data_IF_187434554870
#
_entry.id   IF_187434554870
#
_cell.length_a   1.000
_cell.length_b   1.000
_cell.length_c   1.000
_cell.angle_alpha   90.00
_cell.angle_beta   90.00
_cell.angle_gamma   90.00
#
_symmetry.space_group_name_H-M   'P 1'
#
loop_
_entity.id
_entity.type
_entity.pdbx_description
1 polymer ?
#
# COMPACT_ATOMS: atom_id res chain seq x y z
N UNK A 1 -20.79 23.57 -17.87
CA UNK A 1 -19.61 23.52 -17.05
C UNK A 1 -18.79 22.98 -16.28
N UNK A 2 -18.55 21.28 -16.00
CA UNK A 2 -17.76 20.47 -16.04
C UNK A 2 -16.42 20.72 -16.31
N UNK A 3 -16.42 20.97 -18.02
CA UNK A 3 -15.41 20.85 -18.61
C UNK A 3 -14.80 22.01 -18.52
N UNK A 4 -14.84 23.15 -17.72
CA UNK A 4 -14.13 23.91 -17.38
C UNK A 4 -13.52 23.72 -16.05
N UNK A 5 -13.67 23.06 -15.35
CA UNK A 5 -13.23 22.62 -14.07
C UNK A 5 -11.71 22.03 -14.11
N UNK A 6 -10.53 22.72 -12.83
CA UNK A 6 -9.36 22.20 -13.34
C UNK A 6 -9.25 20.84 -13.00
N UNK A 7 -9.70 20.52 -12.57
CA UNK A 7 -9.56 18.66 -12.01
C UNK A 7 -10.76 17.95 -12.89
N UNK A 8 -10.85 18.46 -14.29
CA UNK A 8 -11.97 17.28 -15.10
C UNK A 8 -11.47 16.58 -15.99
N UNK A 9 -11.03 16.06 -15.78
CA UNK A 9 -10.44 14.53 -17.02
C UNK A 9 -11.26 13.91 -18.06
N UNK A 10 -11.73 13.80 -18.66
CA UNK A 10 -12.68 13.68 -19.37
C UNK A 10 -12.77 12.36 -19.82
N UNK A 11 -11.28 11.48 -19.67
CA UNK A 11 -11.76 9.92 -20.39
C UNK A 11 -12.01 9.25 -18.52
N UNK A 12 -11.71 10.04 -17.54
CA UNK A 12 -12.09 9.92 -16.45
C UNK A 12 -13.07 9.41 -16.10
N UNK A 13 -13.74 10.95 -16.60
CA UNK A 13 -15.24 11.43 -16.41
C UNK A 13 -16.07 9.76 -17.06
N UNK A 14 -15.80 9.83 -18.85
CA UNK A 14 -16.32 8.96 -19.56
C UNK A 14 -16.46 7.25 -18.68
N UNK A 15 -15.11 7.03 -18.16
CA UNK A 15 -14.79 5.34 -18.14
C UNK A 15 -16.09 5.68 -16.72
N UNK A 16 -16.04 6.63 -15.85
CA UNK A 16 -16.66 6.52 -14.51
C UNK A 16 -18.43 6.82 -14.94
N UNK A 17 -18.70 7.12 -15.89
CA UNK A 17 -20.27 7.02 -16.82
C UNK A 17 -20.66 6.38 -17.14
N UNK A 18 -19.55 5.48 -18.18
CA UNK A 18 -19.90 4.35 -18.64
C UNK A 18 -19.99 3.04 -18.00
N UNK A 19 -19.48 2.82 -16.76
CA UNK A 19 -19.22 1.89 -15.33
C UNK A 19 -20.79 2.23 -14.79
N UNK A 20 -21.22 3.42 -14.47
CA UNK A 20 -22.33 3.90 -13.63
C UNK A 20 -23.75 2.98 -14.79
N UNK A 21 -23.21 3.89 -15.93
CA UNK A 21 -24.70 3.17 -16.87
C UNK A 21 -24.84 1.46 -17.23
N UNK A 22 -23.39 0.72 -17.23
CA UNK A 22 -23.12 -0.59 -17.52
C UNK A 22 -24.08 -1.15 -16.00
N UNK A 23 -24.03 -0.68 -14.60
CA UNK A 23 -24.13 -1.01 -13.50
C UNK A 23 -25.66 -0.60 -13.36
N UNK A 24 -26.13 0.40 -13.89
CA UNK A 24 -27.54 0.93 -13.81
C UNK A 24 -28.58 -0.05 -14.56
N UNK A 25 -27.75 -0.48 -15.99
CA UNK A 25 -28.01 -1.53 -16.19
C UNK A 25 -28.39 -2.64 -16.63
N UNK A 26 -27.21 -3.19 -15.67
CA UNK A 26 -27.21 -4.48 -14.94
C UNK A 26 -28.48 -4.98 -13.89
N UNK A 27 -28.71 -3.82 -12.97
CA UNK A 27 -29.32 -4.03 -12.24
C UNK A 27 -30.53 -3.89 -12.45
N UNK A 28 -31.29 -3.04 -13.55
CA UNK A 28 -32.35 -2.96 -13.99
C UNK A 28 -33.21 -4.43 -14.37
N UNK A 29 -31.86 -5.07 -15.38
CA UNK A 29 -31.73 -6.38 -15.83
C UNK A 29 -32.51 -7.62 -15.43
N UNK A 30 -31.65 -7.23 -13.83
CA UNK A 30 -31.32 -8.56 -13.23
C UNK A 30 -32.13 -8.26 -11.86
N UNK A 31 -33.29 -7.33 -11.77
CA UNK A 31 -34.37 -6.90 -10.16
C UNK A 31 -34.68 -7.95 -9.90
N UNK A 32 -35.24 -9.22 -10.54
CA UNK A 32 -35.56 -10.47 -9.94
C UNK A 32 -34.79 -11.56 -9.62
N UNK A 33 -32.82 -11.21 -9.75
CA UNK A 33 -32.15 -12.20 -8.97
C UNK A 33 -31.46 -11.35 -7.79
N UNK A 34 -31.68 -12.13 -6.61
CA UNK A 34 -31.21 -11.59 -5.60
C UNK A 34 -29.84 -11.67 -4.98
N UNK A 35 -29.52 -12.73 -5.93
CA UNK A 35 -27.98 -13.22 -5.58
C UNK A 35 -27.02 -12.24 -6.95
N UNK A 36 -27.74 -11.69 -7.96
CA UNK A 36 -27.00 -11.31 -8.67
C UNK A 36 -26.62 -9.62 -8.20
N UNK A 37 -28.25 -9.37 -7.84
CA UNK A 37 -28.46 -7.83 -7.08
C UNK A 37 -27.34 -7.83 -5.46
N UNK A 38 -27.34 -8.55 -4.85
CA UNK A 38 -26.22 -8.65 -3.82
C UNK A 38 -24.60 -8.15 -4.38
N UNK A 39 -24.26 -9.27 -5.61
CA UNK A 39 -23.24 -8.92 -5.81
C UNK A 39 -22.83 -7.72 -6.37
N UNK A 40 -23.92 -7.28 -7.16
CA UNK A 40 -23.69 -5.54 -7.72
C UNK A 40 -23.63 -4.54 -6.73
N UNK A 41 -24.69 -4.92 -5.57
CA UNK A 41 -24.76 -3.77 -4.36
C UNK A 41 -23.34 -3.86 -3.35
N UNK A 42 -23.25 -5.63 -3.23
CA UNK A 42 -22.06 -5.86 -2.48
C UNK A 42 -20.84 -4.90 -2.73
N UNK A 43 -20.35 -4.35 -3.52
CA UNK A 43 -19.37 -3.70 -4.60
C UNK A 43 -19.43 -2.16 -3.52
N UNK A 44 -20.83 -2.08 -3.22
CA UNK A 44 -20.60 -0.47 -2.72
C UNK A 44 -20.67 -0.45 -1.34
N UNK A 45 -20.43 -1.04 -0.48
CA UNK A 45 -20.01 -1.35 1.12
C UNK A 45 -19.09 -2.76 1.58
N UNK A 46 -18.31 -2.14 1.96
CA UNK A 46 -17.17 -2.85 2.66
C UNK A 46 -17.86 -3.91 3.79
N UNK A 47 -18.64 -4.83 3.09
CA UNK A 47 -19.16 -5.97 4.47
C UNK A 47 -17.58 -6.70 5.19
N UNK A 48 -17.34 -6.52 6.23
CA UNK A 48 -16.49 -6.55 7.29
C UNK A 48 -16.51 -7.89 8.31
N UNK A 49 -16.23 -9.11 7.92
CA UNK A 49 -16.18 -10.19 8.74
C UNK A 49 -14.86 -10.56 9.85
N UNK A 50 -15.77 -10.82 11.17
CA UNK A 50 -15.10 -11.33 12.15
C UNK A 50 -14.63 -12.26 12.01
N UNK A 51 -12.88 -12.38 12.75
CA UNK A 51 -12.25 -13.32 12.33
C UNK A 51 -11.51 -13.54 13.85
N UNK A 52 -11.87 -14.92 14.58
CA UNK A 52 -11.63 -14.65 16.15
C UNK A 52 -9.81 -14.67 16.19
N UNK A 53 -8.69 -15.17 15.76
CA UNK A 53 -7.25 -14.84 16.03
C UNK A 53 -6.71 -14.79 14.74
N UNK A 54 -5.45 -13.72 14.63
CA UNK A 54 -4.77 -13.95 13.68
C UNK A 54 -3.29 -13.37 13.09
N UNK A 55 -2.54 -14.30 12.97
CA UNK A 55 -0.95 -14.07 12.73
C UNK A 55 -1.04 -12.73 11.89
N UNK A 56 0.05 -11.87 11.72
CA UNK A 56 0.54 -10.99 10.94
C UNK A 56 1.96 -10.84 11.08
N UNK A 57 2.81 -10.39 10.12
CA UNK A 57 3.93 -9.64 10.23
C UNK A 57 3.81 -8.51 9.06
N UNK A 58 4.39 -7.63 9.61
CA UNK A 58 4.66 -5.87 8.92
C UNK A 58 5.04 -5.99 7.95
N UNK A 59 4.71 -5.41 6.57
CA UNK A 59 5.76 -5.50 5.47
C UNK A 59 5.92 -4.03 5.23
N UNK A 60 5.81 -3.05 6.22
CA UNK A 60 6.51 -1.38 5.76
C UNK A 60 4.78 -0.59 5.54
N UNK A 61 5.20 0.11 5.66
CA UNK A 61 3.88 1.63 5.30
C UNK A 61 4.26 2.50 4.35
N UNK A 62 3.13 3.03 3.67
CA UNK A 62 3.27 4.00 2.50
C UNK A 62 2.26 5.46 2.72
N UNK A 63 3.02 6.42 2.62
CA UNK A 63 2.08 7.75 2.71
C UNK A 63 1.56 7.85 1.26
N UNK A 64 0.29 8.39 1.33
CA UNK A 64 -0.02 9.09 -0.16
C UNK A 64 -1.01 10.33 0.24
N UNK A 65 -1.22 10.95 -0.83
CA UNK A 65 -2.26 12.24 -0.78
C UNK A 65 -2.98 11.97 -2.38
N UNK A 66 -4.19 12.67 -1.86
CA UNK A 66 -5.02 12.59 -3.12
C UNK A 66 -4.98 14.12 -3.69
N UNK A 67 -5.39 14.51 -4.83
CA UNK A 67 -5.51 15.57 -5.41
C UNK A 67 -7.03 16.33 -4.79
N UNK A 68 -7.67 15.95 -3.97
CA UNK A 68 -9.50 16.30 -3.23
C UNK A 68 -8.60 16.55 -1.94
N UNK A 69 -7.33 16.33 -1.86
CA UNK A 69 -7.14 16.96 -0.40
C UNK A 69 -6.77 15.59 0.57
N UNK A 70 -6.86 14.91 0.46
CA UNK A 70 -7.00 13.76 1.90
C UNK A 70 -5.74 12.94 1.48
N UNK A 71 -5.18 13.66 2.75
CA UNK A 71 -3.47 12.48 3.25
C UNK A 71 -3.90 11.34 4.30
N UNK A 72 -3.16 10.23 3.70
CA UNK A 72 -3.38 8.92 4.32
C UNK A 72 -2.16 8.05 4.24
N UNK A 73 -1.99 6.90 5.34
CA UNK A 73 -0.96 6.38 5.37
C UNK A 73 -1.33 4.44 5.00
N UNK A 74 -1.12 4.04 4.20
CA UNK A 74 -1.79 2.33 4.31
C UNK A 74 -0.32 1.77 4.60
N UNK A 75 -0.75 1.02 5.58
CA UNK A 75 0.42 -0.50 6.31
C UNK A 75 -0.22 -1.71 5.31
N UNK A 76 0.99 -2.83 5.42
CA UNK A 76 0.45 -3.63 4.96
C UNK A 76 0.97 -5.02 5.20
N UNK A 77 0.58 -5.66 5.53
CA UNK A 77 0.61 -6.90 6.50
C UNK A 77 0.97 -8.06 5.74
N UNK A 78 1.44 -9.39 6.09
CA UNK A 78 1.22 -10.74 5.18
C UNK A 78 0.37 -11.42 6.30
N UNK A 79 -0.74 -12.02 6.31
CA UNK A 79 -1.65 -13.01 7.19
C UNK A 79 -1.03 -14.02 6.64
N UNK A 80 -0.37 -14.94 7.91
CA UNK A 80 -0.09 -16.14 7.69
C UNK A 80 -0.98 -17.15 7.68
N UNK A 81 -2.46 -17.49 7.96
CA UNK A 81 -3.06 -18.73 8.02
C UNK A 81 -3.78 -18.19 6.90
N UNK A 82 -3.78 -17.19 5.83
CA UNK A 82 -4.09 -17.24 4.58
C UNK A 82 -3.24 -16.77 3.28
N UNK A 83 -2.08 -16.86 3.93
CA UNK A 83 -1.13 -16.43 2.81
C UNK A 83 -1.37 -15.03 1.80
N UNK A 84 -1.90 -14.41 2.46
CA UNK A 84 -2.42 -13.30 1.78
C UNK A 84 -2.12 -12.08 2.26
N UNK A 85 -1.79 -10.83 1.34
CA UNK A 85 -1.80 -9.46 1.56
C UNK A 85 -2.97 -8.41 2.64
N UNK A 86 -2.79 -8.24 3.33
CA UNK A 86 -3.56 -7.61 4.08
C UNK A 86 -3.54 -5.86 4.41
N UNK A 87 -3.88 -5.16 4.04
CA UNK A 87 -3.88 -3.21 4.25
C UNK A 87 -5.26 -3.15 5.63
N UNK A 88 -4.42 -2.12 5.94
CA UNK A 88 -5.29 -1.14 6.85
C UNK A 88 -4.77 -0.11 6.52
N UNK A 89 -5.29 1.06 6.31
CA UNK A 89 -5.56 2.46 5.76
C UNK A 89 -6.15 3.41 6.78
N UNK A 90 -5.30 4.20 7.37
CA UNK A 90 -5.72 5.87 8.05
C UNK A 90 -5.73 6.74 7.31
N UNK A 91 -6.85 7.99 7.20
CA UNK A 91 -6.75 9.02 6.32
C UNK A 91 -7.41 10.02 7.17
N UNK A 92 -7.08 11.25 6.52
CA UNK A 92 -7.63 12.62 7.25
C UNK A 92 -7.69 13.42 6.17
N UNK A 93 -8.64 13.98 6.11
CA UNK A 93 -8.91 15.30 4.91
C UNK A 93 -7.75 17.06 5.29
N UNK A 94 -7.33 17.07 4.70
CA UNK A 94 -6.36 18.62 4.73
C UNK A 94 -6.75 19.72 5.48
N UNK A 95 -8.27 19.71 4.78
CA UNK A 95 -9.19 21.27 5.31
C UNK A 95 -10.15 21.33 6.02
N UNK A 96 -10.29 20.75 6.96
CA UNK A 96 -11.09 20.31 8.06
C UNK A 96 -10.30 20.96 9.21
N UNK A 97 -9.22 21.42 9.33
CA UNK A 97 -8.75 22.20 10.16
C UNK A 97 -8.63 23.55 10.47
N UNK A 98 -10.07 23.41 11.16
CA UNK A 98 -10.38 25.79 11.20
C UNK A 98 -9.57 26.06 11.87
N UNK A 99 -8.73 25.59 12.84
CA UNK A 99 -7.28 26.05 13.72
C UNK A 99 -6.17 26.37 13.29
N UNK A 100 -5.70 27.77 13.20
CA UNK A 100 -4.68 28.47 12.57
C UNK A 100 -3.76 28.22 12.78
N UNK A 101 -3.02 26.82 12.46
CA UNK A 101 -2.00 26.19 12.66
C UNK A 101 -1.90 25.32 11.20
N UNK A 102 -0.72 26.67 9.92
CA UNK A 102 -0.38 25.90 9.15
C UNK A 102 -0.30 24.20 8.95
N UNK A 103 -0.98 23.51 8.65
CA UNK A 103 -1.29 22.23 8.81
C UNK A 103 -0.26 21.67 7.64
N UNK A 104 0.70 21.49 7.96
CA UNK A 104 1.86 21.09 6.89
C UNK A 104 2.11 18.94 6.43
N UNK A 105 1.87 19.17 5.46
CA UNK A 105 1.83 17.50 4.84
C UNK A 105 2.93 16.72 5.56
N UNK A 106 3.45 17.47 6.28
CA UNK A 106 4.39 16.53 7.59
C UNK A 106 3.88 16.56 8.89
N UNK A 107 2.84 17.43 8.95
CA UNK A 107 2.60 17.22 10.53
C UNK A 107 1.22 15.91 10.33
N UNK A 108 0.49 16.13 9.07
CA UNK A 108 -0.84 15.36 9.29
C UNK A 108 0.22 13.98 9.17
N UNK A 109 1.55 13.54 8.14
CA UNK A 109 2.17 12.46 8.39
C UNK A 109 2.59 11.90 9.86
N UNK A 110 3.08 12.38 10.55
CA UNK A 110 3.14 12.10 11.79
C UNK A 110 2.36 11.79 12.53
N UNK A 111 0.95 12.62 12.51
CA UNK A 111 -0.07 12.26 13.37
C UNK A 111 -0.71 11.26 12.76
N UNK A 112 -0.26 11.08 12.01
CA UNK A 112 -1.39 9.29 10.94
C UNK A 112 -0.37 8.52 11.40
N UNK A 113 1.10 8.71 11.10
CA UNK A 113 2.13 7.85 12.35
C UNK A 113 1.48 7.37 13.74
N UNK A 114 1.56 8.07 14.20
CA UNK A 114 1.33 8.33 15.70
C UNK A 114 0.38 7.45 16.23
N UNK A 115 -0.88 7.47 15.47
CA UNK A 115 -2.03 6.61 15.20
C UNK A 115 -2.05 5.53 15.81
N UNK A 116 -2.32 5.12 17.34
CA UNK A 116 -2.75 3.67 17.67
C UNK A 116 -3.99 3.48 17.30
N UNK A 117 -3.80 2.04 17.35
CA UNK A 117 -4.88 1.00 16.83
C UNK A 117 -4.87 -0.50 17.44
N UNK A 118 -6.50 -0.93 17.64
CA UNK A 118 -6.64 -1.93 18.38
C UNK A 118 -6.44 -1.99 19.91
N UNK A 119 -6.75 -1.01 20.76
CA UNK A 119 -6.46 -0.99 22.03
C UNK A 119 -5.49 -0.84 22.12
N UNK A 120 -4.36 -0.82 21.29
CA UNK A 120 -2.76 -1.32 21.57
C UNK A 120 -2.34 0.34 21.60
N UNK A 121 -0.97 0.79 22.48
CA UNK A 121 -0.50 1.93 22.37
C UNK A 121 0.42 2.27 21.09
N UNK A 122 0.68 0.94 20.97
CA UNK A 122 1.82 1.23 19.31
C UNK A 122 1.36 2.24 18.20
N UNK A 123 2.42 2.69 18.33
CA UNK A 123 2.13 3.69 16.62
C UNK A 123 1.56 2.74 15.45
N UNK A 124 1.46 3.21 14.58
CA UNK A 124 0.95 2.61 12.84
C UNK A 124 2.63 2.18 12.71
N UNK A 125 3.20 3.15 12.80
CA UNK A 125 4.52 3.14 12.19
C UNK A 125 5.27 1.84 13.11
N UNK A 126 5.06 1.14 13.99
CA UNK A 126 5.36 0.44 14.86
C UNK A 126 4.65 -0.62 14.92
N UNK A 127 3.22 -0.96 14.34
CA UNK A 127 2.59 -1.77 14.19
C UNK A 127 3.31 -2.31 12.45
N UNK A 128 3.14 -1.56 11.58
CA UNK A 128 3.66 -1.66 10.35
C UNK A 128 4.79 -2.78 10.25
N UNK A 129 5.70 -2.63 10.82
CA UNK A 129 7.16 -3.68 10.57
C UNK A 129 7.35 -4.56 11.91
N UNK A 130 6.55 -5.19 12.87
CA UNK A 130 6.39 -5.94 14.00
C UNK A 130 5.13 -7.16 13.27
N UNK A 131 5.49 -8.01 14.28
CA UNK A 131 4.76 -9.32 14.14
C UNK A 131 3.61 -9.30 15.33
N UNK A 132 2.32 -9.37 15.00
CA UNK A 132 1.15 -9.35 15.37
C UNK A 132 0.15 -10.45 15.50
N UNK A 133 0.02 -10.43 16.96
CA UNK A 133 -1.21 -11.68 17.20
C UNK A 133 -2.77 -10.66 17.19
N UNK A 134 -3.57 -10.49 16.11
CA UNK A 134 -4.59 -9.97 16.08
C UNK A 134 -6.11 -11.09 16.63
N UNK A 135 -7.05 -10.62 17.54
CA UNK A 135 -8.08 -11.27 17.91
C UNK A 135 -9.01 -10.61 17.74
N UNK A 136 -10.26 -10.90 17.43
CA UNK A 136 -11.68 -10.74 17.59
C UNK A 136 -11.16 -9.08 16.12
N UNK A 137 -10.64 -9.51 15.58
CA UNK A 137 -10.19 -8.56 14.05
C UNK A 137 -11.54 -8.95 12.93
N UNK A 138 -11.61 -7.73 12.54
CA UNK A 138 -12.64 -7.82 11.48
C UNK A 138 -12.06 -7.58 9.92
N UNK A 139 -11.83 -8.17 9.01
CA UNK A 139 -11.68 -8.35 7.43
C UNK A 139 -12.50 -8.39 6.73
N UNK A 140 -12.09 -7.59 5.63
CA UNK A 140 -13.39 -7.38 4.57
C UNK A 140 -12.97 -8.29 3.09
N UNK A 141 -13.66 -8.43 2.09
CA UNK A 141 -13.38 -9.49 1.11
C UNK A 141 -11.97 -9.07 0.22
N UNK A 142 -11.68 -7.70 0.35
CA UNK A 142 -10.75 -7.20 -0.49
C UNK A 142 -9.90 -7.29 0.66
N UNK A 143 -9.69 -8.06 1.68
CA UNK A 143 -8.31 -8.08 2.82
C UNK A 143 -7.55 -7.06 3.05
N UNK A 144 -8.47 -5.93 3.71
CA UNK A 144 -8.88 -4.85 4.29
C UNK A 144 -9.07 -5.29 6.02
N UNK A 145 -8.14 -4.38 6.45
CA UNK A 145 -8.35 -4.74 8.01
C UNK A 145 -9.09 -3.71 8.40
N UNK A 146 -9.84 -3.86 9.56
CA UNK A 146 -10.84 -2.64 10.08
C UNK A 146 -9.65 -1.89 11.12
N UNK A 147 -10.13 -0.84 11.52
CA UNK A 147 -9.89 0.09 12.86
C UNK A 147 -10.82 -0.20 13.90
N UNK A 148 -11.47 -1.66 14.26
CA UNK A 148 -12.13 -1.36 14.92
C UNK A 148 -11.84 -1.44 16.39
N UNK A 149 -12.61 -1.24 17.57
CA UNK A 149 -11.99 -1.08 19.03
C UNK A 149 -12.05 -2.03 19.99
N UNK A 150 -12.73 -3.15 18.86
CA UNK A 150 -13.24 -4.56 19.38
C UNK A 150 -12.04 -5.45 19.31
N UNK A 151 -11.43 -5.19 17.89
CA UNK A 151 -9.81 -6.10 18.06
C UNK A 151 -8.73 -5.56 19.24
N UNK A 152 -8.11 -6.95 19.48
CA UNK A 152 -7.27 -7.13 20.45
C UNK A 152 -5.79 -6.83 19.57
N UNK A 153 -4.67 -6.09 19.79
CA UNK A 153 -3.47 -6.45 19.04
C UNK A 153 -2.23 -6.65 20.28
N UNK A 154 -2.21 -8.01 20.16
CA UNK A 154 -0.60 -8.22 20.70
C UNK A 154 0.74 -7.98 19.96
N UNK A 155 1.58 -7.65 20.47
CA UNK A 155 3.21 -7.47 19.46
C UNK A 155 4.16 -8.00 19.95
N UNK A 156 4.71 -8.94 18.49
CA UNK A 156 5.96 -9.50 19.27
C UNK A 156 6.98 -8.98 19.31
N UNK A 157 8.07 -8.98 20.46
CA UNK A 157 9.00 -7.78 20.68
C UNK A 157 10.26 -8.12 19.71
N UNK A 158 10.15 -9.48 18.90
CA UNK A 158 11.46 -10.14 17.46
C UNK A 158 9.93 -10.54 16.44
N UNK A 159 10.48 -9.65 15.34
CA UNK A 159 10.02 -10.13 13.87
C UNK A 159 10.91 -11.05 13.83
N UNK A 160 10.42 -12.41 13.72
CA UNK A 160 10.93 -13.75 13.32
C UNK A 160 9.76 -13.97 11.93
N UNK A 161 11.39 -13.55 11.11
CA UNK A 161 10.96 -13.57 9.36
C UNK A 161 10.77 -14.97 9.33
N UNK A 162 10.54 -16.03 9.95
CA UNK A 162 10.29 -17.47 9.86
C UNK A 162 9.67 -17.37 8.81
N UNK A 163 9.42 -16.50 8.39
CA UNK A 163 8.11 -17.17 7.24
C UNK A 163 8.42 -16.25 5.66
N UNK A 164 9.94 -15.98 5.66
CA UNK A 164 10.35 -15.18 4.35
C UNK A 164 10.17 -16.22 3.54
N UNK A 165 10.45 -17.41 3.35
CA UNK A 165 10.52 -18.56 2.37
C UNK A 165 8.70 -18.37 2.29
N UNK A 166 7.85 -18.64 2.58
CA UNK A 166 6.51 -18.28 2.63
C UNK A 166 5.91 -17.03 1.55
N UNK A 167 6.79 -15.98 2.16
CA UNK A 167 6.70 -14.50 1.27
C UNK A 167 6.72 -15.05 -0.23
N UNK A 168 8.20 -15.50 -0.47
CA UNK A 168 9.20 -15.93 -1.67
C UNK A 168 7.94 -16.63 -2.45
N UNK A 169 7.05 -17.73 -1.73
CA UNK A 169 5.91 -18.23 -2.37
C UNK A 169 4.75 -18.04 -3.41
N UNK A 170 4.20 -16.51 -2.33
CA UNK A 170 3.11 -15.91 -2.34
C UNK A 170 3.15 -15.48 -4.46
N UNK A 171 2.14 -16.17 -4.93
CA UNK A 171 2.47 -15.35 -6.31
C UNK A 171 2.11 -13.92 -6.59
N UNK A 172 1.26 -13.07 -5.74
CA UNK A 172 0.93 -11.87 -5.59
C UNK A 172 2.52 -11.24 -5.27
N UNK A 173 3.24 -11.61 -4.91
CA UNK A 173 4.49 -11.11 -4.92
C UNK A 173 5.78 -11.50 -5.28
N UNK A 174 5.51 -13.13 -5.82
CA UNK A 174 6.82 -13.08 -6.55
C UNK A 174 6.73 -12.60 -8.35
N UNK A 175 5.58 -12.61 -8.70
CA UNK A 175 5.61 -12.21 -10.02
C UNK A 175 5.81 -10.20 -10.41
N UNK A 176 7.11 -10.38 -10.95
CA UNK A 176 7.32 -9.11 -11.35
C UNK A 176 7.03 -8.22 -12.14
N UNK A 177 6.32 -9.28 -13.37
CA UNK A 177 6.54 -8.71 -14.41
C UNK A 177 5.62 -7.54 -14.01
N UNK A 178 6.34 -6.37 -14.64
CA UNK A 178 5.37 -5.10 -14.51
C UNK A 178 4.61 -4.96 -15.72
N UNK A 179 3.17 -5.63 -16.32
CA UNK A 179 2.91 -6.34 -17.56
C UNK A 179 1.99 -4.06 -17.39
N UNK A 180 2.47 -3.93 -18.27
CA UNK A 180 1.78 -2.56 -19.16
C UNK A 180 0.73 -3.34 -19.51
N UNK A 181 -0.92 -2.85 -18.51
CA UNK A 181 -1.96 -3.23 -18.80
C UNK A 181 -2.55 -2.88 -20.20
N UNK A 182 -1.97 -3.38 -21.58
CA UNK A 182 -1.96 -3.16 -23.07
C UNK A 182 -3.81 -3.09 -23.29
N UNK A 183 -4.32 -3.43 -21.99
CA UNK A 183 -5.79 -3.36 -22.09
C UNK A 183 -6.50 -2.09 -21.16
N UNK A 184 -6.52 -0.99 -21.43
CA UNK A 184 -7.67 0.12 -20.70
C UNK A 184 -8.79 -0.52 -20.54
N UNK A 185 -8.72 -1.38 -19.71
CA UNK A 185 -9.76 -1.96 -19.28
C UNK A 185 -10.91 -1.01 -18.44
N UNK A 186 -11.75 -0.06 -19.08
CA UNK A 186 -12.75 1.18 -18.19
C UNK A 186 -13.58 0.78 -17.68
N UNK A 187 -13.43 -0.99 -17.33
CA UNK A 187 -14.74 -1.29 -16.63
C UNK A 187 -14.11 -2.48 -15.19
N UNK A 188 -12.73 -2.64 -15.57
CA UNK A 188 -12.21 -3.35 -14.11
C UNK A 188 -12.48 -2.04 -13.35
N UNK A 189 -12.94 -2.76 -12.21
CA UNK A 189 -12.86 -1.72 -10.52
C UNK A 189 -10.87 -1.43 -10.52
N UNK A 190 -10.71 -0.23 -10.14
CA UNK A 190 -9.13 -0.24 -9.66
C UNK A 190 -9.01 -1.30 -8.98
N UNK A 191 -7.61 -2.22 -9.53
CA UNK A 191 -6.80 -3.50 -9.14
C UNK A 191 -6.41 -3.06 -7.44
N UNK A 192 -6.65 -4.15 -6.58
CA UNK A 192 -6.06 -3.90 -5.45
C UNK A 192 -4.99 -3.80 -5.45
N UNK A 193 -4.06 -2.76 -4.77
CA UNK A 193 -2.61 -2.39 -4.69
C UNK A 193 -1.54 -3.59 -4.24
N UNK A 194 -0.98 -3.72 -5.34
CA UNK A 194 0.27 -4.84 -5.72
C UNK A 194 1.06 -4.38 -4.98
N UNK A 195 1.90 -5.42 -4.26
CA UNK A 195 3.05 -5.53 -3.87
C UNK A 195 4.09 -6.45 -4.35
N UNK A 196 5.32 -6.29 -4.68
CA UNK A 196 6.16 -7.07 -4.65
C UNK A 196 7.31 -7.15 -4.39
N UNK A 197 7.84 -8.22 -3.55
CA UNK A 197 8.82 -8.79 -3.49
C UNK A 197 10.26 -9.11 -3.84
N UNK A 198 11.22 -7.98 -4.49
CA UNK A 198 12.42 -7.98 -4.80
C UNK A 198 13.51 -8.03 -4.40
N UNK A 199 14.49 -9.81 -4.61
CA UNK A 199 15.47 -10.00 -3.80
C UNK A 199 16.72 -9.05 -4.61
N UNK A 200 17.62 -8.61 -3.82
CA UNK A 200 18.65 -7.85 -3.79
C UNK A 200 19.97 -7.78 -2.86
N UNK A 201 20.97 -7.71 -3.43
CA UNK A 201 22.46 -7.73 -2.51
C UNK A 201 22.66 -6.14 -2.52
N UNK A 202 22.43 -5.25 -3.30
CA UNK A 202 22.89 -3.90 -3.63
C UNK A 202 21.79 -3.31 -4.61
N UNK A 203 22.05 -1.42 -4.63
CA UNK A 203 21.33 -0.97 -5.13
C UNK A 203 22.60 -0.35 -6.06
N UNK A 204 22.24 -0.46 -7.54
CA UNK A 204 23.30 0.41 -8.55
C UNK A 204 22.57 1.44 -9.26
N UNK A 205 22.90 2.20 -9.82
CA UNK A 205 22.73 3.44 -10.92
C UNK A 205 21.33 4.17 -10.25
N UNK A 206 21.44 4.99 -8.87
CA UNK A 206 20.91 5.94 -8.27
C UNK A 206 21.13 7.08 -9.54
N UNK A 207 20.08 7.55 -9.24
CA UNK A 207 19.93 8.75 -10.19
C UNK A 207 18.85 9.72 -10.02
N UNK A 208 19.19 10.77 -9.62
CA UNK A 208 18.15 11.93 -9.82
C UNK A 208 18.00 12.70 -10.84
N UNK A 209 16.75 12.82 -11.26
CA UNK A 209 15.97 13.05 -12.56
C UNK A 209 15.68 14.58 -12.32
N UNK A 210 16.40 15.72 -12.11
CA UNK A 210 15.56 17.79 -12.20
C UNK A 210 14.37 17.53 -13.16
N UNK A 211 14.88 17.19 -14.26
CA UNK A 211 13.13 17.21 -15.03
C UNK A 211 12.16 16.51 -14.91
N UNK A 212 12.07 15.20 -14.87
CA UNK A 212 11.18 14.91 -14.04
C UNK A 212 10.87 14.28 -12.11
N UNK A 213 11.57 15.35 -11.97
CA UNK A 213 12.02 15.14 -10.00
C UNK A 213 11.77 13.56 -9.68
N UNK A 214 12.20 12.66 -10.43
CA UNK A 214 12.27 10.88 -9.49
C UNK A 214 14.04 10.96 -9.54
N UNK A 215 14.02 10.07 -8.97
CA UNK A 215 14.77 9.09 -7.66
C UNK A 215 14.73 8.11 -8.89
N UNK A 216 15.68 7.55 -10.09
CA UNK A 216 15.68 6.46 -10.21
C UNK A 216 16.80 5.56 -9.47
N UNK A 217 16.51 4.05 -9.26
CA UNK A 217 17.58 2.97 -8.71
C UNK A 217 17.35 1.34 -9.32
N UNK A 218 18.43 1.08 -9.20
CA UNK A 218 18.16 -0.03 -9.65
C UNK A 218 18.79 -1.62 -9.03
N UNK A 219 17.61 -2.33 -8.50
CA UNK A 219 18.26 -3.10 -7.58
C UNK A 219 19.19 -4.51 -8.08
N UNK A 220 20.00 -5.12 -7.98
CA UNK A 220 20.34 -6.20 -8.31
C UNK A 220 20.51 -6.77 -7.44
N UNK A 221 20.49 -8.71 -7.71
CA UNK A 221 21.22 -9.84 -6.79
C UNK A 221 22.22 -10.28 -7.38
N UNK A 222 22.74 -9.79 -8.38
CA UNK A 222 24.06 -10.81 -8.92
C UNK A 222 23.83 -11.11 -10.48
N UNK A 223 22.34 -11.28 -10.55
CA UNK A 223 21.63 -12.11 -11.84
C UNK A 223 20.83 -11.07 -12.58
N UNK A 224 19.87 -10.72 -11.63
CA UNK A 224 18.83 -9.98 -12.33
C UNK A 224 18.84 -8.76 -11.90
N UNK A 225 18.40 -7.72 -12.84
CA UNK A 225 18.16 -6.14 -12.52
C UNK A 225 16.74 -5.67 -12.62
N UNK A 226 16.42 -4.89 -11.59
CA UNK A 226 14.84 -4.73 -11.49
C UNK A 226 15.52 -3.46 -10.85
N UNK A 227 14.33 -2.34 -11.94
CA UNK A 227 14.69 -0.87 -12.00
C UNK A 227 13.00 -0.16 -10.91
N UNK A 228 13.76 0.67 -9.84
CA UNK A 228 12.57 1.34 -9.91
C UNK A 228 12.54 2.89 -9.32
N UNK A 229 11.68 3.47 -9.28
CA UNK A 229 11.46 4.86 -9.11
C UNK A 229 10.54 5.78 -8.40
N UNK A 230 11.26 6.64 -7.78
CA UNK A 230 10.58 7.60 -6.79
C UNK A 230 10.77 8.93 -6.77
N UNK A 231 9.14 9.55 -6.82
CA UNK A 231 9.16 10.77 -7.35
C UNK A 231 9.22 11.68 -5.67
N UNK A 232 10.02 13.06 -6.43
CA UNK A 232 9.93 13.43 -5.21
C UNK A 232 8.50 14.32 -5.05
N UNK A 233 8.67 14.58 -3.57
CA UNK A 233 7.53 15.10 -2.81
C UNK A 233 8.01 15.28 -0.81
N UNK A 234 7.79 16.03 -0.13
CA UNK A 234 8.05 16.16 1.03
C UNK A 234 7.67 14.84 2.26
N UNK A 235 6.41 14.15 1.52
CA UNK A 235 6.17 12.63 1.66
C UNK A 235 7.33 11.68 1.80
N UNK A 236 7.96 11.70 0.40
CA UNK A 236 8.91 10.91 0.01
C UNK A 236 10.46 11.08 0.27
N UNK A 237 10.99 12.28 0.96
CA UNK A 237 11.82 12.91 1.37
C UNK A 237 12.91 12.05 2.19
N UNK A 238 12.22 11.29 3.51
CA UNK A 238 13.16 10.01 4.31
C UNK A 238 13.48 8.43 3.50
N UNK A 239 12.68 8.38 2.56
CA UNK A 239 12.71 7.21 1.69
C UNK A 239 13.23 7.87 0.38
N UNK A 240 13.77 8.87 0.04
CA UNK A 240 14.99 9.18 -1.02
C UNK A 240 16.44 9.23 -0.18
N UNK A 241 16.15 10.07 0.95
CA UNK A 241 17.68 9.87 1.58
C UNK A 241 17.71 8.48 2.02
N UNK A 242 17.09 7.92 2.45
CA UNK A 242 17.45 6.06 2.85
C UNK A 242 17.94 5.22 1.79
N UNK A 243 17.27 5.45 0.17
CA UNK A 243 18.39 4.61 -1.35
C UNK A 243 19.22 5.29 -1.34
N UNK A 244 19.43 6.70 -1.47
CA UNK A 244 20.68 7.06 -1.43
C UNK A 244 21.66 6.64 -0.74
N UNK A 245 21.59 6.26 0.60
CA UNK A 245 22.54 6.06 1.56
C UNK A 245 22.72 4.71 1.84
N UNK A 246 21.62 3.95 1.01
CA UNK A 246 21.78 2.58 0.48
C UNK A 246 22.57 2.29 -0.74
N UNK A 247 23.14 3.05 -1.62
CA UNK A 247 23.58 2.83 -2.38
C UNK A 247 25.38 3.59 -2.73
N UNK A 248 25.30 3.75 -1.57
CA UNK A 248 27.23 3.69 -1.05
C UNK A 248 27.30 2.56 -0.74
N UNK A 249 28.56 2.09 -0.93
CA UNK A 249 29.23 1.08 -0.83
C UNK A 249 29.43 0.26 -0.16
N UNK A 250 28.81 -1.13 0.14
CA UNK A 250 28.47 -1.57 1.57
C UNK A 250 29.33 -2.99 1.23
N UNK A 251 30.19 -2.78 2.38
CA UNK A 251 31.18 -4.22 2.40
C UNK A 251 30.21 -5.98 2.94
N UNK A 252 28.96 -5.67 2.73
CA UNK A 252 28.73 -7.03 3.49
C UNK A 252 27.49 -7.40 2.73
N UNK A 253 27.64 -8.49 1.48
CA UNK A 253 26.44 -9.26 0.35
C UNK A 253 25.81 -9.88 1.36
N UNK A 254 25.00 -9.41 2.13
CA UNK A 254 23.95 -10.12 2.79
C UNK A 254 22.52 -9.97 2.03
N UNK A 255 21.71 -10.95 1.36
CA UNK A 255 20.60 -10.71 0.43
C UNK A 255 19.90 -10.55 1.19
N UNK A 256 19.06 -9.45 1.02
CA UNK A 256 17.88 -8.72 1.61
C UNK A 256 16.65 -8.49 0.32
N UNK A 257 15.67 -8.09 0.70
CA UNK A 257 14.06 -8.27 0.08
C UNK A 257 13.81 -6.73 0.07
N UNK A 258 13.48 -6.52 -0.86
CA UNK A 258 12.78 -5.06 -0.99
C UNK A 258 10.63 -5.25 -1.22
N UNK A 259 10.64 -4.68 -0.23
CA UNK A 259 8.88 -4.96 -0.28
C UNK A 259 8.46 -3.23 -1.08
N UNK A 260 7.75 -3.51 -2.71
CA UNK A 260 7.53 -2.75 -3.33
C UNK A 260 6.22 -2.51 -3.60
N UNK A 261 5.74 -1.40 -4.02
CA UNK A 261 4.25 -0.88 -4.67
C UNK A 261 4.07 -1.16 -6.17
N UNK A 262 3.31 -1.98 -6.47
CA UNK A 262 3.52 -2.56 -8.37
C UNK A 262 2.43 -0.79 -9.14
N UNK A 263 3.11 -0.48 -10.08
CA UNK A 263 2.44 0.72 -10.37
C UNK A 263 3.39 0.32 -11.76
N UNK A 264 2.23 0.52 -12.90
CA UNK A 264 1.99 0.23 -14.36
C UNK A 264 3.38 0.06 -15.26
N UNK A 265 4.14 1.05 -14.44
CA UNK A 265 5.34 1.62 -15.02
C UNK A 265 6.68 1.49 -14.00
N UNK A 266 6.16 1.44 -12.91
CA UNK A 266 7.24 1.60 -12.07
C UNK A 266 7.44 0.53 -10.72
N UNK A 267 8.44 0.19 -10.00
CA UNK A 267 8.45 -0.20 -8.55
C UNK A 267 8.58 0.95 -7.65
N UNK A 268 7.73 1.16 -6.59
CA UNK A 268 7.67 2.40 -5.61
C UNK A 268 7.81 1.40 -3.87
N UNK A 269 9.66 1.49 -3.76
CA UNK A 269 9.72 1.21 -2.72
C UNK A 269 9.13 1.07 -1.32
N UNK A 270 8.84 0.31 -0.58
CA UNK A 270 8.02 0.56 0.92
C UNK A 270 9.14 0.47 1.90
N UNK A 271 9.58 -0.66 2.45
CA UNK A 271 10.50 -1.11 2.93
C UNK A 271 11.52 -2.06 2.90
N UNK A 272 12.27 -2.37 3.52
CA UNK A 272 13.74 -3.36 3.66
C UNK A 272 13.46 -4.61 4.74
N UNK A 273 13.29 -5.49 4.04
CA UNK A 273 13.30 -7.14 4.77
C UNK A 273 14.43 -7.65 4.77
N UNK A 274 15.20 -7.90 6.31
CA UNK A 274 16.22 -9.09 6.38
C UNK A 274 16.03 -9.97 7.03
N UNK A 275 17.00 -10.88 7.47
CA UNK A 275 16.91 -12.03 8.15
C UNK A 275 15.97 -11.40 9.73
N UNK A 276 16.49 -10.57 10.17
CA UNK A 276 16.20 -10.32 11.64
C UNK A 276 15.31 -8.92 11.71
N UNK A 277 14.86 -7.94 10.47
CA UNK A 277 14.77 -6.72 11.08
C UNK A 277 13.73 -6.08 9.59
N UNK A 278 13.12 -5.70 10.01
CA UNK A 278 12.03 -5.16 8.65
C UNK A 278 12.05 -3.48 8.68
N UNK A 279 13.11 -2.25 7.71
CA UNK A 279 13.15 -1.32 7.84
C UNK A 279 12.08 -0.88 7.03
N UNK A 280 11.39 0.54 7.29
CA UNK A 280 10.14 1.18 6.74
C UNK A 280 11.06 2.32 6.51
N UNK A 281 10.95 2.86 4.93
CA UNK A 281 11.39 3.87 4.05
C UNK A 281 10.86 4.90 4.84
N UNK A 282 9.98 5.25 4.80
CA UNK A 282 9.15 6.44 5.34
C UNK A 282 8.87 7.18 6.79
N UNK A 283 9.26 5.87 7.75
CA UNK A 283 9.11 6.11 9.26
C UNK A 283 10.84 6.11 9.92
#
# INVERSE_FOLDING_TARGET
MLAKHVGFQPLTTFATLSRLYNTLTLLLRNTQNNEMLGKLIEGTRSNYYTTPIGHFTGLGAYPWQTRSGYFGITAYFFYQEKESICTLTSSMADYYEHTQSLVTPENLRKQLEMQSFWGNSASLARLSISTLTLRNFKLNRQNRLSSSSQTQCEIADKVTIGHLNTLLTVPELSDLSIRPDQHYDYFRKKQPEQLALVPFTHLSEIRFSSYEQKLYFTMTDGQTETEGSLAYSELNRNAIRKLEQLGQPYTEKKQRYMVCQKRPDTLIPISIITASEIDNFYF
#
